data_IF_788732979564
#
_entry.id   IF_788732979564
#
_cell.length_a   1.000
_cell.length_b   1.000
_cell.length_c   1.000
_cell.angle_alpha   90.00
_cell.angle_beta   90.00
_cell.angle_gamma   90.00
#
_symmetry.space_group_name_H-M   'P 1'
#
loop_
_entity.id
_entity.type
_entity.pdbx_description
1 polymer ?
#
# COMPACT_ATOMS: atom_id res chain seq x y z
N UNK A 1 -29.88 17.11 -24.81
CA UNK A 1 -29.06 16.96 -24.59
C UNK A 1 -28.74 17.86 -23.14
N UNK A 2 -29.80 18.09 -22.66
CA UNK A 2 -30.09 19.26 -21.44
C UNK A 2 -29.15 18.72 -20.24
N UNK A 3 -29.32 17.67 -19.67
CA UNK A 3 -28.51 17.03 -18.83
C UNK A 3 -27.38 17.54 -18.29
N UNK A 4 -26.31 17.09 -19.80
CA UNK A 4 -24.81 16.91 -19.24
C UNK A 4 -24.54 18.31 -19.40
N UNK A 5 -25.56 19.39 -20.17
CA UNK A 5 -25.09 21.06 -20.30
C UNK A 5 -25.12 21.64 -19.02
N UNK A 6 -26.01 20.81 -17.60
CA UNK A 6 -26.00 21.44 -16.46
C UNK A 6 -24.76 20.90 -15.67
N UNK A 7 -24.25 19.74 -16.16
CA UNK A 7 -23.14 19.02 -15.30
C UNK A 7 -23.65 17.75 -14.55
N UNK A 8 -24.96 17.49 -14.93
CA UNK A 8 -25.60 16.26 -14.46
C UNK A 8 -24.84 14.84 -15.07
N UNK A 9 -24.25 14.15 -14.15
CA UNK A 9 -23.25 12.87 -15.15
C UNK A 9 -23.97 11.98 -14.16
N UNK A 10 -23.89 10.59 -15.13
CA UNK A 10 -24.30 9.45 -14.22
C UNK A 10 -23.24 8.80 -13.83
N UNK A 11 -22.89 7.93 -12.68
CA UNK A 11 -21.98 7.21 -11.53
C UNK A 11 -22.39 6.01 -11.86
N UNK A 12 -21.55 5.12 -11.71
CA UNK A 12 -22.26 3.88 -11.36
C UNK A 12 -21.53 3.49 -9.38
N UNK A 13 -22.09 3.00 -8.50
CA UNK A 13 -21.70 3.30 -7.35
C UNK A 13 -20.86 1.83 -6.85
N UNK A 14 -19.70 2.37 -6.36
CA UNK A 14 -18.82 1.34 -6.22
C UNK A 14 -18.84 0.02 -5.20
N UNK A 15 -20.50 0.06 -4.49
CA UNK A 15 -20.73 -0.78 -3.57
C UNK A 15 -21.43 -1.34 -3.76
N UNK A 16 -22.53 -0.84 -4.12
CA UNK A 16 -23.76 -1.72 -4.74
C UNK A 16 -24.35 -2.06 -5.94
N UNK A 17 -23.11 -1.35 -7.40
CA UNK A 17 -23.38 -1.95 -8.44
C UNK A 17 -24.34 -1.27 -8.95
N UNK A 18 -25.57 -0.50 -8.25
CA UNK A 18 -26.12 0.78 -9.38
C UNK A 18 -26.16 1.77 -9.63
N UNK A 19 -26.95 2.32 -10.60
CA UNK A 19 -26.62 3.86 -10.96
C UNK A 19 -27.37 4.86 -9.90
N UNK A 20 -26.28 5.65 -9.55
CA UNK A 20 -26.76 6.85 -9.52
C UNK A 20 -26.16 8.25 -10.08
N UNK A 21 -27.23 9.44 -9.93
CA UNK A 21 -26.89 10.90 -10.50
C UNK A 21 -26.29 11.72 -9.46
N UNK A 22 -24.88 12.16 -10.21
CA UNK A 22 -24.07 13.11 -9.39
C UNK A 22 -25.13 14.68 -9.50
N UNK A 23 -25.32 15.21 -9.15
CA UNK A 23 -25.66 16.65 -9.13
C UNK A 23 -25.03 17.32 -8.55
N UNK A 24 -23.99 17.19 -8.42
CA UNK A 24 -22.37 18.43 -8.48
C UNK A 24 -21.43 17.63 -9.02
N UNK A 25 -20.46 18.56 -9.18
CA UNK A 25 -18.94 18.57 -9.72
C UNK A 25 -18.22 17.83 -8.97
N UNK A 26 -18.50 17.21 -7.29
CA UNK A 26 -17.12 15.88 -6.94
C UNK A 26 -17.29 15.04 -7.48
N UNK A 27 -15.93 14.09 -6.99
CA UNK A 27 -15.72 12.75 -7.87
C UNK A 27 -16.49 11.77 -6.77
N UNK A 28 -17.38 11.88 -6.47
CA UNK A 28 -18.26 11.01 -5.40
C UNK A 28 -18.36 9.31 -6.20
N UNK A 29 -17.86 8.29 -5.04
CA UNK A 29 -17.87 6.91 -5.73
C UNK A 29 -19.23 6.05 -5.29
N UNK A 30 -19.88 6.75 -4.39
CA UNK A 30 -20.66 5.83 -3.60
C UNK A 30 -22.02 7.01 -3.89
N UNK A 31 -23.16 6.03 -3.92
CA UNK A 31 -24.75 6.48 -3.93
C UNK A 31 -24.97 6.96 -2.16
N UNK A 32 -26.18 7.33 -2.15
CA UNK A 32 -26.91 7.89 -1.16
C UNK A 32 -28.22 6.49 -0.25
N UNK A 33 -28.20 5.62 -1.15
CA UNK A 33 -28.95 4.44 -1.16
C UNK A 33 -28.48 3.93 0.08
N UNK A 34 -29.37 3.47 1.08
CA UNK A 34 -29.07 1.84 2.15
C UNK A 34 -28.41 0.79 1.58
N UNK A 35 -27.41 -0.28 2.52
CA UNK A 35 -27.23 -1.02 1.32
C UNK A 35 -27.16 -1.97 2.58
N UNK A 36 -26.62 -1.95 3.94
CA UNK A 36 -26.77 -2.89 5.19
C UNK A 36 -26.73 -2.37 6.59
N UNK A 37 -28.18 -2.82 6.98
CA UNK A 37 -28.37 -2.45 8.29
C UNK A 37 -29.33 -0.91 7.78
N UNK A 38 -29.37 0.22 8.41
CA UNK A 38 -29.40 1.64 8.73
C UNK A 38 -28.43 2.81 7.92
N UNK A 39 -27.19 1.89 6.88
CA UNK A 39 -25.99 2.94 6.54
C UNK A 39 -25.85 2.90 5.34
N UNK A 40 -25.58 3.60 4.62
CA UNK A 40 -25.78 4.10 3.33
C UNK A 40 -24.87 3.52 2.83
N UNK A 41 -24.44 3.47 1.24
CA UNK A 41 -22.99 3.07 0.47
C UNK A 41 -22.27 4.63 0.58
N UNK A 42 -22.74 5.23 0.63
CA UNK A 42 -21.67 7.05 0.99
C UNK A 42 -21.08 6.68 2.37
N UNK A 43 -21.94 6.29 3.36
CA UNK A 43 -20.90 5.90 5.00
C UNK A 43 -20.50 4.38 5.00
N UNK A 44 -20.81 3.77 4.35
CA UNK A 44 -19.73 2.20 4.40
C UNK A 44 -18.74 2.67 3.58
N UNK A 45 -19.02 3.23 2.14
CA UNK A 45 -17.78 3.48 1.34
C UNK A 45 -16.68 4.14 2.48
N UNK A 46 -17.29 5.70 2.93
CA UNK A 46 -16.20 6.12 3.58
C UNK A 46 -15.66 5.19 4.52
N UNK A 47 -16.01 4.30 5.27
CA UNK A 47 -15.26 4.05 6.44
C UNK A 47 -14.31 2.89 5.82
N UNK A 48 -14.98 2.02 4.46
CA UNK A 48 -14.08 1.20 3.87
C UNK A 48 -12.77 2.17 3.31
N UNK A 49 -12.71 3.51 3.00
CA UNK A 49 -11.64 4.05 2.65
C UNK A 49 -10.52 4.54 3.71
N UNK A 50 -11.30 4.80 4.92
CA UNK A 50 -10.61 5.27 6.37
C UNK A 50 -10.22 3.63 6.59
N UNK A 51 -10.62 2.20 6.50
CA UNK A 51 -9.86 1.39 7.29
C UNK A 51 -8.81 0.70 6.16
N UNK A 52 -8.91 0.84 4.97
CA UNK A 52 -7.08 0.82 4.07
C UNK A 52 -6.54 1.94 4.68
N UNK A 53 -6.93 3.24 4.37
CA UNK A 53 -5.89 4.25 4.89
C UNK A 53 -4.93 3.58 5.92
N UNK A 54 -5.65 3.42 7.53
CA UNK A 54 -5.11 2.74 8.20
C UNK A 54 -4.35 1.90 7.89
N UNK A 55 -4.81 0.55 7.16
CA UNK A 55 -4.38 -0.46 6.95
C UNK A 55 -2.75 -0.31 6.25
N UNK A 56 -2.90 0.62 5.18
CA UNK A 56 -2.27 0.87 4.46
C UNK A 56 -0.92 1.81 5.20
N UNK A 57 -1.35 2.57 6.29
CA UNK A 57 -0.11 2.92 7.36
C UNK A 57 0.47 1.33 7.95
N UNK A 58 -0.39 0.73 8.53
CA UNK A 58 0.31 -0.43 9.57
C UNK A 58 0.97 -1.29 8.49
N UNK A 59 0.58 -1.13 7.24
CA UNK A 59 1.72 -2.14 6.25
C UNK A 59 3.25 -1.77 5.74
N UNK A 60 2.89 -0.16 5.60
CA UNK A 60 3.98 1.25 5.35
C UNK A 60 4.55 1.20 6.98
N UNK A 61 4.65 0.75 7.96
CA UNK A 61 5.09 0.81 8.98
C UNK A 61 5.92 -0.55 9.05
N UNK A 62 5.40 -1.63 8.79
CA UNK A 62 6.04 -2.97 8.81
C UNK A 62 7.02 -2.98 7.57
N UNK A 63 6.33 -2.61 6.71
CA UNK A 63 7.46 -2.15 5.27
C UNK A 63 9.21 -1.49 6.29
N UNK A 64 8.92 -0.23 6.36
CA UNK A 64 9.57 0.37 7.29
C UNK A 64 10.69 0.11 8.18
N UNK A 65 10.39 -0.92 9.05
CA UNK A 65 10.66 -2.09 10.08
C UNK A 65 11.50 -2.99 9.35
N UNK A 66 11.26 -3.27 8.40
CA UNK A 66 12.34 -4.04 7.29
C UNK A 66 13.23 -3.55 6.56
N UNK A 67 13.06 -2.47 6.06
CA UNK A 67 13.62 -1.44 5.19
C UNK A 67 14.41 -0.57 6.41
N UNK A 68 14.55 -0.48 7.76
CA UNK A 68 15.59 -0.37 8.29
C UNK A 68 16.27 -1.29 8.90
N UNK A 69 15.87 -2.16 9.01
CA UNK A 69 16.81 -3.58 9.27
C UNK A 69 18.03 -3.89 8.28
N UNK A 70 17.39 -3.49 7.41
CA UNK A 70 18.24 -4.52 5.42
C UNK A 70 19.44 -3.25 5.79
N UNK A 71 18.95 -1.77 5.44
CA UNK A 71 19.70 -0.82 6.00
C UNK A 71 20.97 -0.55 6.82
N UNK A 72 20.66 -0.90 8.12
CA UNK A 72 21.28 -0.90 9.44
C UNK A 72 22.33 -2.08 9.20
N UNK A 73 21.33 -3.12 8.34
CA UNK A 73 22.81 -4.45 8.23
C UNK A 73 24.24 -3.71 7.33
N UNK A 74 23.60 -2.92 6.37
CA UNK A 74 24.70 -2.42 5.01
C UNK A 74 25.70 -1.76 5.61
N UNK A 75 24.80 -0.75 6.81
CA UNK A 75 25.76 0.25 7.18
C UNK A 75 26.41 0.12 8.25
N UNK A 76 27.00 -1.39 8.96
CA UNK A 76 27.16 -1.59 10.12
C UNK A 76 28.77 -1.33 9.96
N UNK A 77 28.90 0.14 11.08
CA UNK A 77 30.35 0.17 10.86
C UNK A 77 31.29 -0.60 11.26
N UNK A 78 31.34 -1.16 12.46
CA UNK A 78 31.45 -2.21 13.37
C UNK A 78 32.37 -3.44 12.68
N UNK A 79 32.50 -3.65 11.53
CA UNK A 79 33.45 -4.65 10.90
C UNK A 79 34.72 -4.32 10.65
N UNK A 80 34.86 -3.15 11.15
CA UNK A 80 36.40 -2.44 10.53
C UNK A 80 37.54 -2.90 11.63
N UNK A 81 36.82 -3.04 12.62
CA UNK A 81 38.46 -3.26 13.71
C UNK A 81 37.67 -4.38 14.73
N UNK A 82 36.46 -5.58 14.29
CA UNK A 82 36.73 -6.86 14.92
C UNK A 82 36.44 -7.77 13.67
N UNK A 83 37.60 -8.89 13.94
CA UNK A 83 37.71 -9.93 13.28
C UNK A 83 36.31 -11.09 13.75
N UNK A 84 35.68 -10.37 13.53
CA UNK A 84 33.97 -11.27 13.72
C UNK A 84 33.43 -11.04 12.40
N UNK A 85 32.92 -12.23 11.70
CA UNK A 85 31.90 -12.55 10.85
C UNK A 85 30.56 -11.47 10.81
N UNK A 86 30.52 -10.90 10.61
CA UNK A 86 29.15 -10.33 10.44
C UNK A 86 27.64 -10.42 9.37
N UNK A 87 26.82 -10.31 9.47
CA UNK A 87 25.33 -10.45 8.14
C UNK A 87 25.72 -9.17 7.65
N UNK A 88 27.18 -8.53 7.41
CA UNK A 88 26.79 -7.31 6.33
C UNK A 88 26.47 -7.81 5.00
N UNK A 89 26.12 -6.71 4.16
CA UNK A 89 25.37 -6.91 2.87
C UNK A 89 26.67 -6.21 1.99
N UNK A 90 26.65 -6.56 1.32
CA UNK A 90 27.32 -5.75 0.25
C UNK A 90 26.83 -4.53 -0.16
N UNK A 91 27.50 -3.35 -0.69
CA UNK A 91 26.63 -2.50 -1.21
C UNK A 91 25.68 -2.72 -2.57
N UNK A 92 26.18 -3.59 -3.76
CA UNK A 92 25.25 -4.39 -4.84
C UNK A 92 24.23 -4.82 -4.25
N UNK A 93 24.79 -5.86 -3.23
CA UNK A 93 23.32 -6.84 -2.47
C UNK A 93 22.41 -5.36 -1.96
N UNK A 94 22.93 -4.06 -1.39
CA UNK A 94 21.59 -3.69 -0.43
C UNK A 94 20.98 -2.76 -2.30
N UNK A 95 21.66 -2.45 -3.13
CA UNK A 95 21.55 -1.63 -4.28
C UNK A 95 20.07 -2.62 -4.73
N UNK A 96 20.26 -3.51 -4.82
CA UNK A 96 19.62 -4.56 -5.77
C UNK A 96 18.17 -4.84 -4.95
N UNK A 97 18.05 -5.13 -3.77
CA UNK A 97 17.29 -5.58 -2.75
C UNK A 97 16.50 -4.02 -2.72
N UNK A 98 17.07 -2.90 -2.18
CA UNK A 98 16.60 -1.55 -2.25
C UNK A 98 15.62 -0.95 -3.39
N UNK A 99 16.30 -1.20 -3.97
CA UNK A 99 15.23 -1.09 -5.58
C UNK A 99 14.16 -2.05 -5.49
N UNK A 100 14.38 -2.95 -5.21
CA UNK A 100 13.12 -4.19 -5.50
C UNK A 100 12.30 -3.84 -4.63
N UNK A 101 12.72 -3.65 -3.19
CA UNK A 101 11.84 -3.54 -2.16
C UNK A 101 10.78 -1.57 -2.42
N UNK A 102 11.70 -0.82 -3.15
CA UNK A 102 11.36 0.35 -3.51
C UNK A 102 10.05 0.07 -4.78
N UNK A 103 10.39 -1.07 -5.49
CA UNK A 103 9.11 -1.12 -6.41
C UNK A 103 7.91 -2.08 -5.89
N UNK A 104 8.10 -2.64 -4.62
CA UNK A 104 6.96 -3.37 -4.19
C UNK A 104 6.18 -2.04 -3.40
N UNK A 105 6.82 -1.00 -2.90
CA UNK A 105 6.17 -0.22 -2.28
C UNK A 105 5.17 0.54 -3.28
N UNK A 106 5.75 1.18 -4.23
CA UNK A 106 5.16 1.36 -5.45
C UNK A 106 4.11 1.06 -5.91
N UNK A 107 3.94 -0.46 -5.96
CA UNK A 107 3.07 -1.34 -6.93
C UNK A 107 1.93 -1.36 -5.44
N UNK A 108 2.27 -1.10 -3.74
CA UNK A 108 1.31 -1.04 -3.02
C UNK A 108 0.47 0.19 -2.88
N UNK A 109 1.26 1.30 -3.00
CA UNK A 109 0.75 3.14 -3.24
C UNK A 109 0.12 2.84 -4.34
N UNK A 110 0.21 2.57 -5.63
CA UNK A 110 -0.52 2.00 -6.72
C UNK A 110 -2.24 1.40 -6.66
N UNK A 111 -2.14 0.54 -5.48
CA UNK A 111 -3.38 0.00 -4.94
C UNK A 111 -3.31 -1.31 -6.02
N UNK A 112 -2.23 -1.44 -7.12
CA UNK A 112 -1.97 -3.14 -7.43
C UNK A 112 -1.44 -4.10 -6.63
N UNK A 113 -1.24 -4.16 -5.71
CA UNK A 113 -0.24 -4.82 -4.76
C UNK A 113 -1.17 -5.18 -3.45
N UNK A 114 -1.93 -5.74 -2.35
CA UNK A 114 -2.21 -5.55 -1.49
C UNK A 114 -1.07 -5.72 -0.15
N UNK A 115 -1.43 -5.35 0.64
CA UNK A 115 -0.40 -5.23 2.14
C UNK A 115 0.40 -6.17 2.52
N UNK A 116 -0.24 -7.60 2.50
CA UNK A 116 -0.02 -8.82 2.87
C UNK A 116 1.19 -9.51 2.06
N UNK A 117 0.59 -9.11 0.77
CA UNK A 117 1.64 -9.67 -0.68
C UNK A 117 2.61 -8.95 -0.11
N UNK A 118 2.35 -7.49 -0.10
CA UNK A 118 3.64 -6.69 0.02
C UNK A 118 4.55 -7.17 0.91
N UNK A 119 4.25 -7.46 2.49
CA UNK A 119 5.01 -7.99 3.25
C UNK A 119 6.18 -9.37 3.34
N UNK A 120 4.90 -10.21 2.46
CA UNK A 120 5.51 -11.67 2.59
C UNK A 120 6.24 -12.13 1.36
N UNK A 121 6.33 -10.78 0.16
CA UNK A 121 7.58 -10.41 -0.81
C UNK A 121 8.39 -9.63 -0.39
N UNK A 122 8.38 -8.90 0.49
CA UNK A 122 9.58 -7.92 1.01
C UNK A 122 10.27 -9.16 2.00
N UNK A 123 9.28 -9.98 2.59
CA UNK A 123 10.36 -10.95 3.74
C UNK A 123 10.62 -11.71 2.93
N UNK A 124 10.24 -12.23 1.94
CA UNK A 124 11.24 -13.49 1.28
C UNK A 124 12.74 -13.02 0.27
N UNK A 125 12.51 -12.11 0.10
CA UNK A 125 13.63 -10.93 -0.49
C UNK A 125 14.59 -11.29 -0.02
N UNK A 126 14.33 -10.62 1.53
CA UNK A 126 15.22 -10.55 2.55
C UNK A 126 16.24 -12.14 3.06
N UNK A 127 15.07 -13.19 2.95
CA UNK A 127 15.77 -14.32 3.45
C UNK A 127 16.71 -14.85 2.66
N UNK A 128 16.67 -14.65 1.30
CA UNK A 128 17.69 -14.75 0.87
C UNK A 128 18.93 -14.11 1.11
N UNK A 129 19.38 -13.22 1.86
CA UNK A 129 20.87 -12.38 2.40
C UNK A 129 20.64 -13.29 4.04
N UNK A 130 19.66 -14.02 4.07
CA UNK A 130 19.86 -14.36 5.62
C UNK A 130 20.01 -15.78 5.80
N UNK A 131 20.47 -16.22 4.55
CA UNK A 131 21.25 -17.47 4.41
C UNK A 131 22.06 -18.30 3.76
N UNK A 132 22.87 -17.27 3.45
CA UNK A 132 23.90 -16.92 3.16
C UNK A 132 25.00 -16.16 4.02
N UNK A 133 25.03 -16.09 5.60
CA UNK A 133 25.75 -15.76 6.35
C UNK A 133 26.16 -17.23 6.93
#
# INVERSE_FOLDING_TARGET
MEMLKRGIRIKHCALCDKYFVLADKRKREYCDRIYKGNRTCKQIGAKLKFNKSVEEDTYLQQFQTIYNRMYSRYYRIDAWDSNRETNSITEEEFRHWSSHASQLRLDYKAGKLDGEELLKALKYSTKFYDNES
#
